data_IF_302243097825
#
_entry.id   IF_302243097825
#
_cell.length_a   1.000
_cell.length_b   1.000
_cell.length_c   1.000
_cell.angle_alpha   90.00
_cell.angle_beta   90.00
_cell.angle_gamma   90.00
#
_symmetry.space_group_name_H-M   'P 1'
#
loop_
_entity.id
_entity.type
_entity.pdbx_description
1 polymer ?
#
# COMPACT_ATOMS: atom_id res chain seq x y z
N UNK A 1 6.02 7.99 -7.45
CA UNK A 1 4.62 8.97 -6.46
C UNK A 1 5.46 9.67 -5.88
N UNK A 2 5.05 11.57 -5.03
CA UNK A 2 5.47 12.02 -3.98
C UNK A 2 6.01 11.16 -3.15
N UNK A 3 7.52 11.55 -2.32
CA UNK A 3 7.68 10.37 -0.91
C UNK A 3 6.87 11.33 0.43
N UNK A 4 6.02 11.68 0.48
CA UNK A 4 5.61 12.19 1.14
C UNK A 4 3.46 11.43 1.28
N UNK A 5 3.28 11.31 0.21
CA UNK A 5 1.82 10.91 0.17
C UNK A 5 0.87 12.10 -0.08
N UNK A 6 1.15 13.04 -0.64
CA UNK A 6 0.62 14.43 -0.82
C UNK A 6 0.16 14.03 -2.28
N UNK A 7 0.20 13.69 -3.13
CA UNK A 7 -0.65 13.28 -4.49
C UNK A 7 -1.41 11.55 -4.17
N UNK A 8 -1.26 11.19 -3.39
CA UNK A 8 -2.09 10.26 -3.11
C UNK A 8 -3.36 10.20 -3.57
N UNK A 9 -4.43 10.60 -3.13
CA UNK A 9 -5.63 11.92 -3.32
C UNK A 9 -5.40 11.86 -5.06
N UNK A 10 -4.33 12.33 -5.49
CA UNK A 10 -4.73 12.52 -7.06
C UNK A 10 -4.57 11.58 -8.10
N UNK A 11 -3.56 10.75 -7.69
CA UNK A 11 -3.45 9.71 -8.50
C UNK A 11 -4.16 8.21 -7.86
N UNK A 12 -4.97 8.54 -7.14
CA UNK A 12 -6.34 7.73 -6.49
C UNK A 12 -7.15 8.29 -6.99
N UNK A 13 -7.64 9.69 -7.60
CA UNK A 13 -8.68 10.12 -8.58
C UNK A 13 -7.90 9.83 -10.36
N UNK A 14 -7.16 10.21 -10.38
CA UNK A 14 -6.52 9.24 -11.97
C UNK A 14 -6.81 7.89 -12.34
N UNK A 15 -7.10 7.36 -11.17
CA UNK A 15 -7.27 5.47 -11.36
C UNK A 15 -8.50 5.84 -11.49
N UNK A 16 -9.39 6.18 -10.60
CA UNK A 16 -11.13 6.07 -10.40
C UNK A 16 -11.46 7.24 -12.06
N UNK A 17 -10.89 7.54 -12.42
CA UNK A 17 -11.46 8.15 -13.83
C UNK A 17 -10.68 7.58 -15.24
N UNK A 18 -9.45 6.63 -15.11
CA UNK A 18 -8.85 6.69 -16.57
C UNK A 18 -8.64 4.81 -16.48
N UNK A 19 -8.49 4.36 -15.33
CA UNK A 19 -8.27 3.06 -15.52
C UNK A 19 -9.11 2.71 -13.84
N UNK A 20 -10.60 2.12 -14.40
CA UNK A 20 -11.57 1.51 -13.45
C UNK A 20 -11.63 -0.07 -13.08
N UNK A 21 -10.66 -0.85 -13.86
CA UNK A 21 -10.01 -2.00 -13.91
C UNK A 21 -8.87 -2.02 -12.57
N UNK A 22 -8.14 -1.52 -12.73
CA UNK A 22 -7.28 -1.03 -11.96
C UNK A 22 -7.52 -0.63 -10.42
N UNK A 23 -8.28 0.44 -9.95
CA UNK A 23 -9.00 1.21 -8.71
C UNK A 23 -9.80 -0.33 -8.29
N UNK A 24 -10.53 -0.61 -9.06
CA UNK A 24 -11.71 -2.11 -7.96
C UNK A 24 -11.10 -2.86 -7.92
N UNK A 25 -9.56 -3.58 -8.80
CA UNK A 25 -8.62 -4.18 -8.11
C UNK A 25 -7.89 -3.62 -6.69
N UNK A 26 -7.58 -2.78 -6.11
CA UNK A 26 -7.46 -2.02 -5.55
C UNK A 26 -8.09 -2.12 -4.83
N UNK A 27 -9.74 -1.84 -4.56
CA UNK A 27 -10.48 -1.60 -3.58
C UNK A 27 -10.72 -3.17 -2.88
N UNK A 28 -11.00 -3.89 -4.14
CA UNK A 28 -11.03 -5.36 -3.40
C UNK A 28 -9.82 -6.53 -2.36
N UNK A 29 -8.82 -5.77 -3.16
CA UNK A 29 -7.59 -5.95 -2.07
C UNK A 29 -7.42 -5.37 -0.57
N UNK A 30 -7.68 -4.26 -0.90
CA UNK A 30 -7.76 -3.35 0.26
C UNK A 30 -9.23 -3.92 1.42
N UNK A 31 -10.06 -4.43 0.75
CA UNK A 31 -11.41 -5.39 1.25
C UNK A 31 -10.85 -6.76 2.24
N UNK A 32 -10.02 -6.90 1.15
CA UNK A 32 -9.51 -8.39 1.21
C UNK A 32 -8.73 -8.24 2.58
N UNK A 33 -8.01 -6.87 2.77
CA UNK A 33 -6.35 -7.37 3.90
C UNK A 33 -7.43 -6.14 4.89
N UNK A 34 -8.08 -5.45 4.69
CA UNK A 34 -8.63 -4.68 6.46
C UNK A 34 -10.43 -5.30 5.94
N UNK A 35 -11.03 -5.72 6.52
CA UNK A 35 -12.00 -6.19 6.76
C UNK A 35 -12.96 -5.44 7.09
N UNK A 36 -12.67 -4.32 8.14
CA UNK A 36 -13.22 -3.30 8.27
C UNK A 36 -13.76 -2.20 7.15
N UNK A 37 -12.62 -1.69 6.06
CA UNK A 37 -12.86 -1.01 4.97
C UNK A 37 -13.95 -1.56 3.89
N UNK A 38 -14.68 -1.01 3.82
CA UNK A 38 -15.68 -1.69 2.95
C UNK A 38 -15.42 -0.83 1.45
N UNK A 39 -15.03 0.40 1.10
CA UNK A 39 -14.53 1.17 0.19
C UNK A 39 -14.05 2.82 0.25
N UNK A 40 -13.04 2.74 -1.11
CA UNK A 40 -12.35 4.54 -1.04
C UNK A 40 -12.85 5.56 -1.97
N UNK A 41 -13.45 6.21 -1.94
CA UNK A 41 -13.50 7.24 -2.92
C UNK A 41 -13.26 9.03 -2.71
N UNK A 42 -13.16 9.61 -3.84
CA UNK A 42 -12.82 11.12 -3.83
C UNK A 42 -13.48 11.97 -3.66
N UNK A 43 -13.77 12.79 -2.39
CA UNK A 43 -14.50 13.73 -2.24
C UNK A 43 -13.50 15.45 -2.73
N UNK A 44 -14.04 15.92 -3.68
CA UNK A 44 -13.37 17.66 -3.56
C UNK A 44 -14.35 18.37 -2.24
N UNK A 45 -13.57 19.14 -1.69
CA UNK A 45 -13.70 19.92 -0.41
C UNK A 45 -14.43 21.46 -1.41
N UNK A 46 -14.84 22.38 -0.20
CA UNK A 46 -15.46 23.54 -0.63
C UNK A 46 -14.38 24.52 -1.31
N UNK A 47 -13.19 24.34 -0.71
CA UNK A 47 -11.58 24.87 -0.71
C UNK A 47 -11.09 24.76 -1.54
N UNK A 48 -12.17 23.50 -2.89
CA UNK A 48 -11.06 22.91 -3.98
C UNK A 48 -10.23 21.71 -3.70
N UNK A 49 -10.28 21.38 -2.38
CA UNK A 49 -8.69 20.09 -2.45
C UNK A 49 -9.50 18.78 -2.76
N UNK A 50 -8.71 17.73 -3.06
CA UNK A 50 -9.11 16.30 -2.86
C UNK A 50 -8.84 15.79 -1.54
N UNK A 51 -9.32 14.83 -1.30
CA UNK A 51 -9.54 14.26 -0.06
C UNK A 51 -10.39 12.98 -0.59
N UNK A 52 -9.50 11.87 0.17
CA UNK A 52 -9.97 10.48 0.07
C UNK A 52 -10.98 10.44 1.70
N UNK A 53 -11.45 9.89 0.54
CA UNK A 53 -12.66 8.94 2.11
C UNK A 53 -12.96 7.63 2.07
N UNK A 54 -13.11 7.05 3.42
CA UNK A 54 -12.98 5.74 3.66
C UNK A 54 -14.36 5.83 4.12
N UNK A 55 -14.69 4.00 3.36
CA UNK A 55 -16.52 3.86 4.33
C UNK A 55 -16.18 2.54 4.94
N UNK A 56 -16.14 2.37 6.07
CA UNK A 56 -16.11 1.35 7.15
C UNK A 56 -17.77 0.70 6.75
N UNK A 57 -17.89 -0.69 7.38
CA UNK A 57 -19.22 -1.64 7.41
C UNK A 57 -19.92 -0.79 8.89
N UNK A 58 -19.11 -0.79 9.53
CA UNK A 58 -19.32 -0.09 10.79
C UNK A 58 -20.32 0.94 11.00
N UNK A 59 -19.82 1.80 10.02
CA UNK A 59 -20.49 3.69 10.36
C UNK A 59 -21.56 3.83 8.69
N UNK A 60 -22.04 4.83 9.26
CA UNK A 60 -23.20 5.06 8.48
C UNK A 60 -22.23 6.17 7.22
N UNK A 61 -21.96 6.87 7.46
CA UNK A 61 -21.42 7.77 6.45
C UNK A 61 -19.68 8.08 6.63
N UNK A 62 -19.10 7.56 5.67
CA UNK A 62 -17.70 7.75 5.11
C UNK A 62 -16.21 9.06 5.81
N UNK A 63 -15.75 8.65 6.49
CA UNK A 63 -14.39 9.62 6.91
C UNK A 63 -13.76 9.74 5.97
N UNK A 64 -13.59 11.11 6.04
CA UNK A 64 -12.34 11.38 5.46
C UNK A 64 -10.81 10.95 5.90
N UNK A 65 -9.92 10.99 5.27
CA UNK A 65 -8.51 10.13 5.40
C UNK A 65 -7.31 10.56 7.00
N UNK A 66 -8.27 12.20 7.24
CA UNK A 66 -8.02 12.48 8.65
C UNK A 66 -8.15 11.42 10.00
N UNK A 67 -8.96 10.53 9.70
CA UNK A 67 -9.34 10.11 10.95
C UNK A 67 -9.69 8.47 10.64
N UNK A 68 -8.64 8.36 9.46
CA UNK A 68 -8.44 7.10 9.18
C UNK A 68 -6.67 6.45 10.19
N UNK A 69 -6.49 5.56 10.07
CA UNK A 69 -5.52 5.29 11.17
C UNK A 69 -4.09 5.05 9.87
N UNK A 70 -3.12 5.47 10.86
CA UNK A 70 -1.99 5.66 9.59
C UNK A 70 -1.38 4.37 8.45
N UNK A 71 -1.79 2.86 9.50
CA UNK A 71 -1.46 1.66 8.55
C UNK A 71 -2.83 1.28 7.67
N UNK A 72 -3.99 1.94 7.72
CA UNK A 72 -4.96 1.92 6.63
C UNK A 72 -4.33 2.32 5.58
N UNK A 73 -3.81 3.88 5.67
CA UNK A 73 -3.57 4.64 4.83
C UNK A 73 -2.55 4.54 4.07
N UNK A 74 -1.71 3.73 4.80
CA UNK A 74 -0.11 3.15 3.75
C UNK A 74 -0.33 1.97 3.11
N UNK A 75 -1.28 1.02 4.01
CA UNK A 75 -1.35 -0.32 2.86
C UNK A 75 -2.00 0.47 1.45
N UNK A 76 -3.51 1.51 1.84
CA UNK A 76 -3.90 1.78 0.24
C UNK A 76 -2.90 2.48 -0.18
N UNK A 77 -1.76 3.03 0.16
CA UNK A 77 -0.61 3.40 -0.68
C UNK A 77 0.16 2.17 -1.46
N UNK A 78 0.13 1.52 -0.68
CA UNK A 78 0.77 0.13 -1.23
C UNK A 78 0.40 -0.03 -2.30
N UNK A 79 -0.68 -0.87 -2.33
CA UNK A 79 -1.58 -1.59 -3.34
C UNK A 79 -1.98 -0.23 -4.20
N UNK A 80 -2.40 1.20 -4.50
CA UNK A 80 -1.47 2.01 -5.09
C UNK A 80 -0.73 1.49 -5.95
N UNK A 81 0.22 1.77 -5.26
CA UNK A 81 1.93 1.52 -6.10
C UNK A 81 1.83 0.27 -6.70
N UNK A 82 1.37 -1.11 -6.07
CA UNK A 82 1.59 -2.15 -7.09
C UNK A 82 0.57 -2.56 -8.03
N UNK A 83 -0.54 -2.08 -7.95
CA UNK A 83 -1.68 -2.13 -9.45
C UNK A 83 -1.50 -1.23 -9.66
N UNK A 84 -0.45 -0.32 -9.87
CA UNK A 84 -0.56 0.92 -10.98
C UNK A 84 -0.22 0.31 -12.55
N UNK A 85 -1.41 0.82 -13.72
CA UNK A 85 -0.94 0.24 -14.85
C UNK A 85 -0.10 0.61 -15.54
N UNK A 86 0.90 1.24 -14.92
CA UNK A 86 2.05 0.99 -15.46
C UNK A 86 3.41 0.68 -14.53
N UNK A 87 3.05 -0.97 -14.31
CA UNK A 87 3.78 -1.23 -13.35
C UNK A 87 5.65 -0.69 -13.71
N UNK A 88 6.71 -0.59 -12.14
CA UNK A 88 7.91 -0.17 -12.54
C UNK A 88 8.26 -1.43 -13.01
N UNK A 89 9.17 -2.29 -13.62
CA UNK A 89 10.04 -3.21 -13.66
C UNK A 89 10.74 -3.51 -12.57
N UNK A 90 11.18 -2.40 -11.76
CA UNK A 90 11.89 -2.57 -9.99
C UNK A 90 11.02 -1.87 -9.29
N UNK A 91 10.61 -2.10 -7.90
CA UNK A 91 10.70 -1.31 -6.88
C UNK A 91 11.62 -1.68 -5.85
N UNK A 92 11.86 -0.85 -5.16
CA UNK A 92 13.03 -0.67 -3.90
C UNK A 92 11.95 0.02 -3.09
N UNK A 93 11.74 -0.62 -1.84
CA UNK A 93 10.85 -0.05 -0.57
C UNK A 93 11.70 -0.69 0.49
N UNK A 94 12.35 0.73 1.31
CA UNK A 94 12.74 0.58 2.75
C UNK A 94 11.62 0.38 3.81
N UNK A 95 11.79 -0.01 4.76
CA UNK A 95 11.36 -0.40 6.18
C UNK A 95 9.77 -0.56 6.06
N UNK A 96 9.40 -0.98 4.86
CA UNK A 96 7.71 -1.24 4.38
C UNK A 96 6.79 -1.48 5.93
N UNK A 97 7.21 -1.88 6.88
CA UNK A 97 6.47 -2.03 7.84
C UNK A 97 6.00 -0.86 8.58
N UNK A 98 7.33 0.00 8.61
CA UNK A 98 6.95 1.34 9.58
C UNK A 98 5.44 2.22 9.37
N UNK A 99 4.82 2.08 10.90
CA UNK A 99 3.43 2.74 10.42
C UNK A 99 2.54 1.89 10.41
N UNK A 100 2.78 0.30 9.87
CA UNK A 100 2.07 -0.59 9.78
C UNK A 100 1.42 -1.58 10.72
N UNK A 101 0.38 -1.81 11.26
CA UNK A 101 -0.28 -3.06 12.15
C UNK A 101 0.49 -4.36 11.61
N UNK A 102 0.99 -5.08 13.17
CA UNK A 102 1.78 -6.12 12.48
C UNK A 102 0.83 -6.97 11.62
N UNK A 103 -0.44 -7.12 11.99
CA UNK A 103 -1.37 -7.56 11.10
C UNK A 103 -1.61 -7.76 9.51
N UNK A 104 -1.07 -6.78 9.33
CA UNK A 104 -0.97 -5.87 7.84
C UNK A 104 0.48 -6.31 7.12
N UNK A 105 1.31 -6.72 8.03
CA UNK A 105 2.95 -7.42 7.41
C UNK A 105 2.49 -8.28 6.67
N UNK A 106 1.82 -9.68 7.02
CA UNK A 106 1.78 -10.57 6.30
C UNK A 106 1.19 -10.58 5.09
N UNK A 107 -0.41 -9.58 4.64
CA UNK A 107 -0.96 -9.10 4.16
C UNK A 107 0.20 -8.70 3.20
N UNK A 108 0.35 -7.36 3.29
CA UNK A 108 1.91 -6.65 2.11
C UNK A 108 2.58 -7.58 1.70
N UNK A 109 3.27 -8.11 2.20
CA UNK A 109 4.33 -8.92 2.20
C UNK A 109 3.69 -10.42 0.81
N UNK A 110 2.47 -10.78 0.82
CA UNK A 110 1.46 -11.53 -0.54
C UNK A 110 1.24 -10.38 -1.46
N UNK A 111 1.29 -9.07 -1.73
CA UNK A 111 0.81 -8.21 -2.32
C UNK A 111 2.17 -8.14 -2.61
N UNK A 112 3.06 -7.79 -2.57
CA UNK A 112 4.63 -7.97 -3.03
C UNK A 112 5.23 -8.90 -3.66
N UNK A 113 4.70 -10.38 -3.50
CA UNK A 113 4.94 -11.79 -3.88
C UNK A 113 3.52 -11.93 -5.38
N UNK A 114 2.51 -10.91 -5.18
CA UNK A 114 1.74 -11.06 -6.57
C UNK A 114 2.05 -9.92 -7.32
N UNK A 115 2.91 -8.54 -7.37
CA UNK A 115 3.41 -8.06 -7.95
C UNK A 115 4.32 -8.44 -8.55
N UNK A 116 5.46 -9.56 -7.53
CA UNK A 116 6.61 -10.34 -8.24
C UNK A 116 5.88 -11.38 -9.57
N UNK A 117 4.77 -12.32 -8.89
CA UNK A 117 4.11 -12.94 -10.05
C UNK A 117 3.68 -12.30 -11.34
N UNK A 118 3.54 -11.06 -11.43
CA UNK A 118 3.02 -10.39 -12.66
C UNK A 118 4.11 -9.49 -13.64
N UNK A 119 5.35 -9.84 -12.87
CA UNK A 119 6.45 -10.14 -13.92
C UNK A 119 7.30 -8.94 -13.28
N UNK A 120 7.09 -7.57 -12.10
CA UNK A 120 7.91 -6.72 -11.49
C UNK A 120 8.38 -7.22 -10.81
N UNK A 121 9.77 -6.80 -9.83
CA UNK A 121 10.49 -7.09 -9.06
C UNK A 121 10.61 -6.09 -7.79
N UNK A 122 10.95 -6.74 -6.74
CA UNK A 122 10.33 -5.93 -5.53
C UNK A 122 11.87 -6.32 -4.49
N UNK A 123 12.84 -5.45 -4.33
CA UNK A 123 13.49 -5.20 -3.28
C UNK A 123 13.21 -4.70 -1.81
N UNK A 124 13.17 -5.46 -0.70
CA UNK A 124 12.81 -4.95 0.51
C UNK A 124 13.90 -4.45 1.36
N UNK A 125 14.35 -3.62 1.81
CA UNK A 125 15.03 -3.64 3.51
C UNK A 125 14.18 -3.77 4.16
N UNK A 126 14.24 -4.23 5.52
CA UNK A 126 13.62 -4.63 6.40
C UNK A 126 15.03 -4.64 7.75
N UNK A 127 14.66 -3.94 9.61
CA UNK A 127 14.93 -4.50 9.87
C UNK A 127 14.14 -5.19 11.61
N UNK A 128 12.59 -5.28 10.86
CA UNK A 128 11.39 -5.94 11.76
C UNK A 128 11.79 -7.49 11.42
N UNK A 129 12.15 -8.23 12.39
CA UNK A 129 11.70 -9.80 12.46
C UNK A 129 10.62 -10.30 12.60
N UNK A 130 9.50 -9.45 12.92
CA UNK A 130 7.99 -9.72 12.60
C UNK A 130 7.79 -9.44 11.00
N UNK A 131 7.97 -8.81 10.01
CA UNK A 131 7.95 -8.72 9.05
C UNK A 131 9.03 -10.15 8.35
N UNK A 132 9.94 -10.16 8.64
CA UNK A 132 10.83 -11.51 8.21
C UNK A 132 9.68 -13.03 8.17
N UNK A 133 9.41 -12.80 9.19
CA UNK A 133 8.54 -14.06 9.93
C UNK A 133 7.21 -14.21 8.40
N UNK A 134 6.83 -13.22 7.64
CA UNK A 134 6.05 -14.02 6.85
C UNK A 134 6.61 -13.91 4.98
N UNK A 135 7.97 -13.45 4.91
CA UNK A 135 8.47 -14.29 4.11
C UNK A 135 9.30 -15.38 3.77
N UNK A 136 9.01 -16.14 2.66
CA UNK A 136 9.46 -17.61 2.56
C UNK A 136 11.52 -17.46 2.39
N UNK A 137 12.09 -18.61 2.79
CA UNK A 137 13.72 -18.42 3.53
C UNK A 137 14.25 -18.06 1.78
N UNK A 138 13.84 -18.70 0.90
CA UNK A 138 13.70 -18.59 -0.50
C UNK A 138 14.39 -16.94 -1.08
N UNK A 139 13.71 -16.18 -0.62
CA UNK A 139 13.14 -14.71 -0.13
C UNK A 139 14.20 -13.32 0.73
N UNK A 140 14.81 -14.29 1.44
CA UNK A 140 15.56 -13.83 2.67
C UNK A 140 17.20 -13.79 2.32
N UNK A 141 17.65 -12.58 1.79
CA UNK A 141 19.08 -12.09 1.87
C UNK A 141 19.86 -11.42 3.05
N UNK A 142 20.51 -12.72 4.16
CA UNK A 142 21.58 -11.67 4.81
C UNK A 142 22.29 -11.07 4.47
N UNK A 143 22.33 -9.64 4.79
CA UNK A 143 23.58 -9.03 4.69
C UNK A 143 24.38 -8.36 5.75
N UNK A 144 25.59 -9.27 5.94
CA UNK A 144 26.60 -8.66 7.16
C UNK A 144 28.36 -7.85 6.65
N UNK A 145 27.96 -6.70 7.65
CA UNK A 145 29.05 -6.20 7.60
C UNK A 145 30.37 -6.49 7.44
N UNK A 146 31.14 -6.96 6.87
CA UNK A 146 32.62 -7.57 7.53
C UNK A 146 33.57 -6.29 7.44
N UNK A 147 34.55 -6.08 8.20
CA UNK A 147 35.43 -5.29 8.02
C UNK A 147 35.08 -3.64 7.08
N UNK A 148 34.41 -3.01 7.83
CA UNK A 148 34.07 -1.93 7.21
C UNK A 148 33.30 -2.08 5.59
N UNK A 149 33.15 -3.29 5.29
CA UNK A 149 32.18 -3.25 3.52
C UNK A 149 31.13 -4.19 3.68
N UNK A 150 29.98 -4.28 3.11
CA UNK A 150 29.15 -5.20 2.86
C UNK A 150 29.23 -5.95 1.71
#
# INVERSE_FOLDING_TARGET
MSANGDNLASVAQFLFEKHPECINRILQALRERIPGINNVDIKHTEDGRLVLRFQDANFQDPFISKYVSDGTLKMFAYLVLLYDPKPNPLLAIEEPEAQLYPELLYELIEEFRDYARRGGQVFVSTHSPEFLNGAQLEEIYWLKKKNGFT
#
